data_IF_629603836390
#
_entry.id   IF_629603836390
#
_cell.length_a   1.000
_cell.length_b   1.000
_cell.length_c   1.000
_cell.angle_alpha   90.00
_cell.angle_beta   90.00
_cell.angle_gamma   90.00
#
_symmetry.space_group_name_H-M   'P 1'
#
loop_
_entity.id
_entity.type
_entity.pdbx_description
1 polymer ?
#
# COMPACT_ATOMS: atom_id res chain seq x y z
N UNK A 1 2.49 8.44 -23.74
CA UNK A 1 2.99 7.90 -22.45
C UNK A 1 1.46 7.29 -21.74
N UNK A 2 1.00 5.91 -22.11
CA UNK A 2 -0.17 5.01 -21.41
C UNK A 2 0.51 5.19 -19.69
N UNK A 3 -0.51 6.00 -19.33
CA UNK A 3 -0.22 5.59 -17.44
C UNK A 3 -1.11 4.55 -17.49
N UNK A 4 -0.08 3.41 -16.74
CA UNK A 4 -0.52 2.59 -16.45
C UNK A 4 -1.08 2.69 -15.01
N UNK A 5 -2.23 4.03 -14.75
CA UNK A 5 -2.61 4.04 -13.63
C UNK A 5 -3.77 2.43 -13.65
N UNK A 6 -4.00 1.97 -11.84
CA UNK A 6 -5.25 0.92 -11.92
C UNK A 6 -6.37 2.03 -11.66
N UNK A 7 -7.27 1.66 -12.12
CA UNK A 7 -8.48 2.63 -11.93
C UNK A 7 -9.31 2.09 -10.83
N UNK A 8 -9.55 3.39 -9.88
CA UNK A 8 -10.32 3.02 -8.84
C UNK A 8 -11.58 3.47 -8.66
N UNK A 9 -12.50 3.00 -8.56
CA UNK A 9 -13.83 3.63 -8.81
C UNK A 9 -14.28 3.53 -6.51
N UNK A 10 -15.23 4.26 -6.56
CA UNK A 10 -15.68 4.94 -5.07
C UNK A 10 -16.42 3.37 -4.60
N UNK A 11 -17.24 2.73 -5.42
CA UNK A 11 -18.05 1.68 -4.94
C UNK A 11 -16.99 0.54 -4.89
N UNK A 12 -15.22 0.47 -4.93
CA UNK A 12 -14.60 -0.26 -4.30
C UNK A 12 -14.28 -0.53 -3.60
N UNK A 13 -13.74 -1.34 -2.73
CA UNK A 13 -13.51 -2.16 -1.23
C UNK A 13 -12.27 -2.28 -1.51
N UNK A 14 -11.57 -1.91 0.17
CA UNK A 14 -10.08 -2.95 0.69
C UNK A 14 -10.43 -3.69 1.08
N UNK A 15 -9.97 -4.98 1.02
CA UNK A 15 -10.28 -6.39 2.37
C UNK A 15 -9.04 -6.57 2.70
N UNK A 16 -9.20 -6.43 3.96
CA UNK A 16 -7.47 -6.83 4.83
C UNK A 16 -6.92 -8.11 4.55
N UNK A 17 -6.13 -8.63 4.18
CA UNK A 17 -5.51 -9.79 4.09
C UNK A 17 -4.72 -10.16 5.12
N UNK A 18 -3.99 -9.63 5.59
CA UNK A 18 -2.87 -9.80 6.71
C UNK A 18 -2.48 -8.36 6.88
N UNK A 19 -1.60 -8.54 8.94
CA UNK A 19 -0.66 -7.77 8.97
C UNK A 19 0.45 -8.37 9.21
N UNK A 20 1.60 -8.49 9.41
CA UNK A 20 3.00 -8.24 9.41
C UNK A 20 3.80 -7.77 10.42
N UNK A 21 3.49 -7.91 11.74
CA UNK A 21 4.63 -7.43 12.85
C UNK A 21 5.75 -7.57 12.44
N UNK A 22 6.62 -6.57 12.72
CA UNK A 22 8.02 -6.33 12.30
C UNK A 22 8.59 -6.22 13.80
N UNK A 23 9.11 -7.07 14.51
CA UNK A 23 10.19 -6.95 15.66
C UNK A 23 11.76 -5.65 15.31
N UNK A 24 11.35 -5.22 14.15
CA UNK A 24 13.21 -4.96 13.87
C UNK A 24 12.65 -3.40 14.72
N UNK A 25 13.99 -2.63 14.72
CA UNK A 25 14.22 -1.21 15.22
C UNK A 25 13.75 -0.02 14.20
N UNK A 26 12.92 -0.37 14.03
CA UNK A 26 11.97 0.62 12.93
C UNK A 26 10.60 0.48 12.44
N UNK A 27 10.46 -0.63 11.88
CA UNK A 27 9.18 -0.47 11.14
C UNK A 27 8.66 -1.46 11.93
N UNK A 28 7.07 -1.02 12.61
CA UNK A 28 6.36 -1.79 13.64
C UNK A 28 5.94 -2.98 12.74
N UNK A 29 4.79 -2.20 11.84
CA UNK A 29 3.82 -3.36 10.64
C UNK A 29 3.80 -3.13 9.13
N UNK A 30 3.40 -3.92 8.58
CA UNK A 30 3.20 -3.98 7.12
C UNK A 30 2.06 -4.75 7.59
N UNK A 31 0.81 -3.65 6.92
CA UNK A 31 -0.47 -3.74 6.74
C UNK A 31 -0.88 -4.19 4.75
N UNK A 32 -1.88 -5.54 4.92
CA UNK A 32 -2.00 -5.70 3.28
C UNK A 32 -3.26 -5.74 3.19
N UNK A 33 -4.06 -4.73 1.73
CA UNK A 33 -4.90 -4.74 1.61
C UNK A 33 -5.10 -5.62 0.25
N UNK A 34 -6.57 -6.19 -0.23
CA UNK A 34 -6.76 -6.51 -1.38
C UNK A 34 -7.95 -5.59 -2.08
N UNK A 35 -7.49 -4.52 -3.11
CA UNK A 35 -8.85 -4.26 -3.98
C UNK A 35 -9.29 -4.71 -4.72
N UNK A 36 -10.69 -4.96 -4.42
CA UNK A 36 -11.67 -5.31 -4.77
C UNK A 36 -12.83 -4.33 -5.45
N UNK A 37 -13.02 -4.83 -6.53
CA UNK A 37 -14.24 -3.78 -7.39
C UNK A 37 -15.38 -4.33 -7.03
N UNK A 38 -16.76 -2.87 -7.54
CA UNK A 38 -17.90 -3.55 -7.13
C UNK A 38 -18.55 -5.22 -7.56
N UNK A 39 -17.83 -5.77 -8.34
CA UNK A 39 -18.17 -7.34 -8.81
C UNK A 39 -17.63 -7.96 -8.27
N UNK A 40 -17.23 -7.97 -6.87
CA UNK A 40 -15.58 -9.08 -6.62
C UNK A 40 -14.50 -8.91 -7.21
N UNK A 41 -14.28 -8.37 -8.17
CA UNK A 41 -13.39 -8.69 -9.23
C UNK A 41 -11.70 -7.85 -8.28
N UNK A 42 -11.06 -9.16 -8.93
CA UNK A 42 -9.69 -8.43 -7.72
C UNK A 42 -9.05 -7.42 -8.97
N UNK A 43 -9.06 -5.78 -8.12
CA UNK A 43 -7.88 -4.87 -9.58
C UNK A 43 -6.59 -4.91 -8.64
N UNK A 44 -6.13 -4.92 -7.55
CA UNK A 44 -4.50 -4.94 -7.00
C UNK A 44 -4.94 -5.45 -5.85
N UNK A 45 -3.69 -4.53 -5.11
CA UNK A 45 -3.19 -4.24 -3.78
C UNK A 45 -2.85 -3.10 -3.30
N UNK A 46 -2.81 -3.09 -1.64
CA UNK A 46 -2.57 -1.83 -1.29
C UNK A 46 -1.63 -2.84 -0.15
N UNK A 47 -0.14 -1.63 0.23
CA UNK A 47 0.36 -2.41 1.20
C UNK A 47 0.92 -0.98 2.15
N UNK A 48 0.26 -0.88 3.63
CA UNK A 48 0.96 0.23 4.52
C UNK A 48 2.21 -0.29 5.39
N UNK A 49 3.35 0.24 5.27
CA UNK A 49 4.46 -0.01 5.91
C UNK A 49 4.37 1.63 7.33
N UNK A 50 4.34 0.97 8.27
CA UNK A 50 4.24 1.56 9.52
C UNK A 50 5.59 2.43 9.70
N UNK A 51 5.95 3.11 10.23
CA UNK A 51 7.15 3.40 10.92
C UNK A 51 8.71 3.50 10.26
N UNK A 52 8.73 3.48 9.00
CA UNK A 52 9.76 3.25 7.99
C UNK A 52 11.13 4.02 9.00
N UNK A 53 11.74 3.22 10.10
CA UNK A 53 13.33 4.04 10.46
C UNK A 53 13.92 3.60 9.19
N UNK A 54 13.94 4.61 8.53
CA UNK A 54 15.26 4.81 7.34
C UNK A 54 16.12 5.48 7.91
N UNK A 55 17.26 5.28 8.46
CA UNK A 55 18.66 6.30 8.63
C UNK A 55 18.48 7.78 7.93
N UNK A 56 18.14 8.23 9.19
CA UNK A 56 19.12 9.63 9.26
C UNK A 56 17.96 11.16 8.32
N UNK A 57 17.54 10.48 6.79
CA UNK A 57 17.49 11.05 6.00
C UNK A 57 15.90 11.34 5.39
N UNK A 58 15.29 11.00 5.48
CA UNK A 58 14.11 10.77 5.51
C UNK A 58 13.13 11.12 7.02
N UNK A 59 12.17 11.91 6.99
CA UNK A 59 11.28 12.56 8.44
C UNK A 59 9.96 11.51 8.09
N UNK A 60 9.82 10.81 6.85
CA UNK A 60 8.64 10.40 7.07
C UNK A 60 8.23 8.96 7.50
N UNK A 61 6.78 9.10 8.27
CA UNK A 61 6.43 7.84 8.73
C UNK A 61 6.31 6.65 8.26
N UNK A 62 5.45 6.79 7.38
CA UNK A 62 4.66 5.68 6.30
C UNK A 62 5.05 5.94 5.03
N UNK A 63 4.65 4.73 4.76
CA UNK A 63 5.07 4.67 2.90
C UNK A 63 3.44 3.92 2.38
N UNK A 64 3.02 3.90 1.66
CA UNK A 64 1.89 3.78 1.04
C UNK A 64 2.03 3.14 -0.56
N UNK A 65 2.20 2.01 -0.42
CA UNK A 65 2.49 1.14 -2.20
C UNK A 65 1.36 0.84 -2.65
N UNK A 66 0.76 0.96 -3.85
CA UNK A 66 -0.33 0.23 -4.28
C UNK A 66 0.29 -0.70 -5.52
N UNK A 67 0.28 -1.88 -6.01
CA UNK A 67 0.28 -2.59 -6.73
C UNK A 67 -1.00 -3.02 -8.00
N UNK A 68 -0.85 -2.96 -9.26
CA UNK A 68 -2.13 -3.71 -10.19
C UNK A 68 -2.05 -5.29 -9.87
N UNK A 69 -2.99 -5.81 -10.50
CA UNK A 69 -3.34 -7.40 -10.87
C UNK A 69 -2.08 -8.13 -11.09
N UNK A 70 -0.86 -7.68 -11.79
CA UNK A 70 0.51 -7.85 -12.34
C UNK A 70 1.29 -7.74 -10.86
N UNK A 71 1.32 -7.22 -10.28
CA UNK A 71 2.41 -6.96 -8.94
C UNK A 71 2.91 -5.75 -9.43
N UNK A 72 2.48 -5.49 -10.50
CA UNK A 72 3.55 -3.41 -10.65
C UNK A 72 3.30 -3.01 -9.68
N UNK A 73 3.92 -1.91 -9.53
CA UNK A 73 3.84 -0.66 -8.42
C UNK A 73 3.88 -0.03 -9.04
N UNK A 74 2.20 0.67 -9.54
CA UNK A 74 1.75 1.70 -9.84
C UNK A 74 1.42 3.24 -9.08
N UNK A 75 1.60 3.15 -7.70
CA UNK A 75 1.93 4.15 -6.86
C UNK A 75 2.51 3.66 -5.70
N UNK A 76 3.70 4.74 -5.54
CA UNK A 76 4.57 4.64 -4.26
C UNK A 76 4.70 6.01 -3.80
N UNK A 77 4.44 6.13 -2.51
CA UNK A 77 3.85 7.32 -1.69
C UNK A 77 4.87 7.40 -0.14
N UNK A 78 5.12 8.42 0.05
CA UNK A 78 5.56 8.64 1.59
C UNK A 78 4.87 9.54 2.37
N UNK A 79 4.69 9.74 3.11
CA UNK A 79 3.84 10.54 4.50
C UNK A 79 4.04 10.01 5.68
N UNK A 80 4.11 11.73 6.76
CA UNK A 80 4.04 11.41 8.04
C UNK A 80 2.28 11.57 8.34
N UNK A 81 1.45 11.53 7.72
CA UNK A 81 -0.08 11.42 7.68
C UNK A 81 -0.82 10.19 7.42
N UNK A 82 -1.59 9.70 7.79
CA UNK A 82 -2.57 8.67 7.11
C UNK A 82 -3.94 9.54 7.27
#
# INVERSE_FOLDING_TARGET
>A
MLRDYLKIDDSDRLVEQSIQRLNNRGQEDITEWRIVGKNGEHKGHVSLFDKLCIQRSWNVSYRITQTDVNGRVVVDHLTDVL
#
